data_IF_623750366454
#
_entry.id   IF_623750366454
#
_cell.length_a   1.000
_cell.length_b   1.000
_cell.length_c   1.000
_cell.angle_alpha   90.00
_cell.angle_beta   90.00
_cell.angle_gamma   90.00
#
_symmetry.space_group_name_H-M   'P 1'
#
loop_
_entity.id
_entity.type
_entity.pdbx_description
1 polymer ?
#
# COMPACT_ATOMS: atom_id res chain seq x y z
N UNK A 1 19.07 13.62 -8.46
CA UNK A 1 20.30 14.22 -9.66
C UNK A 1 21.02 12.93 -10.09
N UNK A 2 22.24 12.53 -9.07
CA UNK A 2 22.66 11.42 -9.41
C UNK A 2 21.89 10.03 -9.89
N UNK A 3 20.94 9.80 -9.75
CA UNK A 3 19.89 8.32 -9.98
C UNK A 3 19.67 8.77 -11.06
N UNK A 4 18.98 9.93 -11.71
CA UNK A 4 18.52 10.72 -12.86
C UNK A 4 19.76 10.24 -13.81
N UNK A 5 20.75 10.70 -13.70
CA UNK A 5 21.79 10.79 -14.30
C UNK A 5 22.05 8.69 -14.73
N UNK A 6 21.85 8.08 -14.13
CA UNK A 6 22.05 6.71 -13.94
C UNK A 6 20.71 6.05 -14.28
N UNK A 7 20.21 6.92 -14.97
CA UNK A 7 18.61 6.34 -15.40
C UNK A 7 17.70 5.55 -14.53
N UNK A 8 17.93 5.54 -13.18
CA UNK A 8 16.67 4.97 -12.07
C UNK A 8 15.71 6.18 -12.28
N UNK A 9 14.59 5.16 -12.40
CA UNK A 9 13.05 5.93 -11.70
C UNK A 9 12.98 5.70 -10.97
N UNK A 10 13.04 6.60 -9.32
CA UNK A 10 12.40 6.27 -8.26
C UNK A 10 11.13 6.18 -8.44
N UNK A 11 10.62 5.29 -7.14
CA UNK A 11 9.14 5.03 -6.92
C UNK A 11 9.24 4.50 -5.37
N UNK A 12 8.47 4.93 -4.56
CA UNK A 12 8.02 4.40 -3.26
C UNK A 12 7.39 3.09 -3.33
N UNK A 13 7.13 2.32 -2.27
CA UNK A 13 6.40 1.00 -2.19
C UNK A 13 5.74 1.04 -0.79
N UNK A 14 4.27 1.13 -1.00
CA UNK A 14 3.37 1.40 0.33
C UNK A 14 3.23 -0.07 0.74
N UNK A 15 3.53 -0.89 1.66
CA UNK A 15 3.23 -2.01 2.24
C UNK A 15 2.11 -2.19 2.87
N UNK A 16 1.27 -2.77 2.49
CA UNK A 16 -0.41 -2.75 3.69
C UNK A 16 -0.33 -4.20 3.86
N UNK A 17 -0.24 -5.13 5.54
CA UNK A 17 -0.92 -5.69 5.77
C UNK A 17 -2.44 -6.06 5.22
N UNK A 18 -2.27 -7.29 4.38
CA UNK A 18 -4.16 -7.76 4.49
C UNK A 18 -5.11 -7.90 5.20
N UNK A 19 -4.97 -7.68 6.25
CA UNK A 19 -5.91 -7.61 7.65
C UNK A 19 -6.37 -6.74 8.22
N UNK A 20 -5.73 -5.24 7.56
CA UNK A 20 -5.93 -3.85 7.81
C UNK A 20 -7.18 -3.57 6.83
N UNK A 21 -7.33 -4.58 5.82
CA UNK A 21 -7.91 -3.88 4.16
C UNK A 21 -9.67 -4.47 5.09
N UNK A 22 -9.66 -5.56 5.56
CA UNK A 22 -10.93 -6.38 5.99
C UNK A 22 -11.66 -5.26 6.89
N UNK A 23 -11.06 -4.55 7.81
CA UNK A 23 -12.16 -3.83 8.74
C UNK A 23 -11.51 -2.00 8.00
N UNK A 24 -13.11 -1.55 7.68
CA UNK A 24 -13.18 -0.47 7.48
C UNK A 24 -12.16 0.70 7.94
N UNK A 25 -12.50 0.99 8.97
CA UNK A 25 -11.76 2.27 9.65
C UNK A 25 -10.07 1.94 9.55
N UNK A 26 -9.68 0.82 9.74
CA UNK A 26 -8.10 0.68 9.44
C UNK A 26 -8.00 1.02 7.74
N UNK A 27 -8.60 0.42 6.75
CA UNK A 27 -8.53 0.78 5.32
C UNK A 27 -8.39 1.94 5.05
N UNK A 28 -9.22 2.80 5.56
CA UNK A 28 -9.23 4.24 4.88
C UNK A 28 -8.49 4.81 5.75
N UNK A 29 -7.73 4.68 7.30
CA UNK A 29 -6.71 5.32 7.92
C UNK A 29 -5.49 4.93 7.01
N UNK A 30 -5.18 3.66 6.60
CA UNK A 30 -4.05 3.38 5.93
C UNK A 30 -3.66 3.99 4.58
N UNK A 31 -4.95 4.25 3.72
CA UNK A 31 -4.99 4.81 2.60
C UNK A 31 -4.57 6.60 2.85
N UNK A 32 -5.07 7.09 4.02
CA UNK A 32 -4.96 8.20 4.28
C UNK A 32 -3.27 9.11 4.83
N UNK A 33 -2.69 7.79 5.42
CA UNK A 33 -1.20 6.97 5.74
C UNK A 33 -0.80 7.24 4.00
N UNK A 34 -1.27 6.55 3.45
CA UNK A 34 -0.48 5.67 1.83
C UNK A 34 -0.31 7.54 1.17
N UNK A 35 -0.93 8.23 1.18
CA UNK A 35 -1.80 9.36 0.71
C UNK A 35 -0.49 10.42 1.04
N UNK A 36 -0.88 10.63 2.42
CA UNK A 36 0.36 11.25 3.23
C UNK A 36 1.52 11.29 2.91
N UNK A 37 2.21 9.97 2.75
CA UNK A 37 3.39 9.52 2.32
C UNK A 37 3.59 10.26 1.34
N UNK A 38 2.71 9.94 0.18
CA UNK A 38 2.93 10.27 -0.63
C UNK A 38 3.09 11.73 -1.72
N UNK A 39 2.07 12.17 -0.76
CA UNK A 39 2.27 13.94 -1.14
C UNK A 39 3.83 14.39 -0.15
N UNK A 40 4.16 13.89 0.74
CA UNK A 40 5.67 14.19 1.51
C UNK A 40 6.67 13.60 0.58
N UNK A 41 6.84 12.68 -0.17
CA UNK A 41 8.01 12.05 -1.07
C UNK A 41 8.15 12.62 -2.13
N UNK A 42 6.89 13.24 -2.77
CA UNK A 42 6.66 14.00 -4.15
C UNK A 42 7.00 12.90 -5.10
N UNK A 43 6.71 11.31 -5.13
CA UNK A 43 7.06 10.39 -6.00
C UNK A 43 5.95 9.53 -6.42
N UNK A 44 6.33 8.90 -7.69
CA UNK A 44 5.06 8.04 -7.89
C UNK A 44 4.98 6.48 -7.10
N UNK A 45 3.80 5.75 -6.31
CA UNK A 45 4.38 4.95 -5.27
C UNK A 45 3.33 3.90 -6.29
N UNK A 46 3.59 2.14 -5.74
CA UNK A 46 2.82 1.57 -6.04
C UNK A 46 2.28 0.66 -4.53
N UNK A 47 0.82 0.39 -4.62
CA UNK A 47 0.63 0.19 -3.41
C UNK A 47 0.70 -1.83 -3.33
N UNK A 48 1.20 -2.15 -2.45
CA UNK A 48 0.98 -3.57 -2.01
C UNK A 48 0.61 -4.70 -1.00
N UNK A 49 -0.70 -5.11 -1.76
CA UNK A 49 -0.81 -5.70 -0.12
C UNK A 49 -0.45 -7.12 0.13
N UNK A 50 0.40 -7.09 1.52
CA UNK A 50 0.92 -8.42 1.84
C UNK A 50 0.44 -9.15 2.84
N UNK A 51 0.75 -10.44 2.69
CA UNK A 51 0.00 -11.20 3.66
C UNK A 51 -1.23 -11.90 3.28
N UNK A 52 -2.01 -11.65 2.39
CA UNK A 52 -3.08 -12.84 1.81
C UNK A 52 -3.60 -13.37 1.97
N UNK A 53 -2.12 -14.67 1.93
CA UNK A 53 -2.27 -15.72 2.09
C UNK A 53 -2.65 -16.03 3.56
N UNK A 54 -2.07 -15.43 4.81
CA UNK A 54 -2.79 -15.82 5.92
C UNK A 54 -4.04 -15.60 6.47
N UNK A 55 -4.72 -14.67 5.62
CA UNK A 55 -6.48 -14.08 5.57
C UNK A 55 -7.43 -15.55 5.68
N UNK A 56 -8.34 -15.02 6.59
CA UNK A 56 -9.32 -16.48 7.08
C UNK A 56 -9.85 -16.91 6.03
N UNK A 57 -10.75 -17.52 5.58
CA UNK A 57 -11.56 -18.00 4.29
C UNK A 57 -12.60 -17.00 4.38
N UNK A 58 -13.13 -16.38 5.88
CA UNK A 58 -13.97 -15.10 5.95
C UNK A 58 -13.57 -13.98 5.01
N UNK A 59 -12.62 -13.92 5.69
CA UNK A 59 -11.81 -12.46 5.16
C UNK A 59 -11.19 -12.10 3.82
N UNK A 60 -10.97 -13.27 3.45
CA UNK A 60 -10.27 -13.35 1.97
C UNK A 60 -11.52 -13.14 1.44
N UNK A 61 -13.31 -13.64 1.47
CA UNK A 61 -14.65 -13.52 0.80
C UNK A 61 -15.14 -12.37 1.58
N UNK A 62 -14.23 -11.52 2.21
CA UNK A 62 -14.91 -9.67 2.30
C UNK A 62 -13.55 -8.92 1.77
N UNK A 63 -13.13 -9.60 1.01
CA UNK A 63 -11.82 -8.59 0.47
C UNK A 63 -12.18 -8.58 -0.82
N UNK A 64 -12.68 -9.53 -1.09
CA UNK A 64 -13.03 -9.97 -2.63
C UNK A 64 -14.61 -9.48 -3.00
N UNK A 65 -15.66 -8.78 -2.07
CA UNK A 65 -16.85 -8.52 -2.08
C UNK A 65 -16.75 -6.89 -2.13
#
# INVERSE_FOLDING_TARGET
EQLQNWNFRVCGVFLVDAQFCVEQSKFLSGMLTALSSMIQLETPFIHVLSKVDVLSKRDKKRLKK
#
